data_IF_812835310450
#
_entry.id   IF_812835310450
#
_cell.length_a   1.000
_cell.length_b   1.000
_cell.length_c   1.000
_cell.angle_alpha   90.00
_cell.angle_beta   90.00
_cell.angle_gamma   90.00
#
_symmetry.space_group_name_H-M   'P 1'
#
loop_
_entity.id
_entity.type
_entity.pdbx_description
1 polymer ?
#
# COMPACT_ATOMS: atom_id res chain seq x y z
N UNK A 1 0.58 -17.15 -0.12
CA UNK A 1 0.52 -15.70 0.34
C UNK A 1 1.30 -15.29 1.41
N UNK A 2 2.02 -16.15 2.16
CA UNK A 2 2.37 -16.01 3.24
C UNK A 2 4.17 -15.31 3.58
N UNK A 3 4.51 -15.18 2.32
CA UNK A 3 5.76 -14.96 1.98
C UNK A 3 6.60 -13.46 2.57
N UNK A 4 5.09 -12.78 1.99
CA UNK A 4 5.41 -11.32 1.43
C UNK A 4 5.31 -10.39 2.87
N UNK A 5 4.62 -10.73 3.77
CA UNK A 5 4.54 -10.14 5.60
C UNK A 5 5.59 -10.44 5.93
N UNK A 6 5.64 -11.92 5.90
CA UNK A 6 7.41 -11.87 6.62
C UNK A 6 8.58 -10.79 6.46
N UNK A 7 8.36 -10.58 5.19
CA UNK A 7 9.75 -9.82 4.54
C UNK A 7 10.15 -7.99 4.56
N UNK A 8 8.36 -8.00 5.21
CA UNK A 8 8.19 -6.89 5.28
C UNK A 8 8.80 -5.92 7.09
N UNK A 9 7.99 -6.78 7.94
CA UNK A 9 8.56 -7.56 9.45
C UNK A 9 9.87 -7.65 9.60
N UNK A 10 10.81 -8.13 8.86
CA UNK A 10 11.89 -8.26 9.17
C UNK A 10 12.73 -6.77 9.02
N UNK A 11 12.67 -5.37 8.33
CA UNK A 11 12.21 -4.52 8.27
C UNK A 11 12.40 -3.76 9.77
N UNK A 12 11.90 -4.02 10.76
CA UNK A 12 11.43 -3.51 11.80
C UNK A 12 12.04 -4.43 13.20
N UNK A 13 12.62 -5.43 13.15
CA UNK A 13 13.23 -5.96 14.30
C UNK A 13 14.50 -4.86 14.45
N UNK A 14 14.23 -3.97 15.09
CA UNK A 14 15.06 -3.08 16.15
C UNK A 14 15.52 -4.52 16.96
N UNK A 15 16.47 -4.48 17.26
CA UNK A 15 17.09 -6.03 17.71
C UNK A 15 17.21 -5.49 19.66
N UNK A 16 16.34 -6.46 20.25
CA UNK A 16 16.50 -6.24 21.79
C UNK A 16 18.05 -6.25 21.96
N UNK A 17 18.99 -6.32 21.39
CA UNK A 17 20.29 -6.33 21.26
C UNK A 17 21.00 -4.61 22.04
N UNK A 18 19.87 -3.97 20.97
CA UNK A 18 20.21 -2.08 20.95
C UNK A 18 20.12 -1.47 21.70
N UNK A 19 19.03 -1.78 22.33
CA UNK A 19 18.29 -1.37 23.15
C UNK A 19 18.71 -1.60 25.07
N UNK A 20 19.53 -2.46 24.95
CA UNK A 20 20.36 -3.08 25.94
C UNK A 20 21.61 -2.55 25.76
N UNK A 21 22.63 -2.24 24.92
CA UNK A 21 24.07 -1.54 24.79
C UNK A 21 23.67 -0.06 25.14
N UNK A 22 22.21 0.68 24.68
CA UNK A 22 22.27 2.45 24.91
C UNK A 22 21.41 2.17 26.67
N UNK A 23 21.55 0.90 27.07
CA UNK A 23 21.23 1.55 28.39
C UNK A 23 22.72 1.11 29.16
N UNK A 24 23.14 0.26 29.08
CA UNK A 24 24.64 -0.31 29.56
C UNK A 24 25.91 0.77 29.21
N UNK A 25 25.54 2.01 28.18
CA UNK A 25 26.47 3.16 28.08
C UNK A 25 26.24 4.26 28.76
N UNK A 26 25.35 4.16 28.83
CA UNK A 26 24.03 5.48 29.81
C UNK A 26 23.99 5.21 31.09
N UNK A 27 24.07 3.75 31.45
CA UNK A 27 23.98 3.62 32.77
C UNK A 27 25.23 3.62 33.44
N UNK A 28 26.59 4.36 33.18
CA UNK A 28 27.40 5.00 34.25
C UNK A 28 27.05 6.39 34.49
N UNK A 29 26.20 6.41 35.40
CA UNK A 29 25.81 7.97 35.75
C UNK A 29 27.57 8.58 36.74
N UNK A 30 27.60 9.64 36.40
CA UNK A 30 29.07 10.29 37.00
C UNK A 30 29.20 10.55 37.90
N UNK A 31 30.49 10.13 38.62
CA UNK A 31 30.16 9.58 39.98
C UNK A 31 30.77 11.24 40.99
N UNK A 32 31.51 12.07 40.07
CA UNK A 32 30.79 13.35 40.91
C UNK A 32 31.38 14.84 39.59
N UNK A 33 31.77 15.68 39.50
CA UNK A 33 31.40 16.91 38.69
C UNK A 33 32.82 16.82 37.46
N UNK A 34 33.57 16.29 38.29
CA UNK A 34 34.98 16.11 37.14
C UNK A 34 34.47 15.12 36.09
N UNK A 35 33.62 14.17 36.20
CA UNK A 35 32.96 13.12 35.10
C UNK A 35 32.31 14.01 34.28
N UNK A 36 31.70 15.00 34.59
CA UNK A 36 30.35 15.56 33.91
C UNK A 36 31.00 15.93 32.12
N UNK A 37 31.77 16.50 31.70
CA UNK A 37 32.48 16.17 30.27
C UNK A 37 32.34 15.40 29.72
N UNK A 38 32.90 14.32 30.60
CA UNK A 38 33.33 13.20 29.07
C UNK A 38 31.78 12.26 29.16
N UNK A 39 30.44 12.52 30.25
CA UNK A 39 29.00 12.12 30.40
C UNK A 39 28.66 12.63 29.19
N UNK A 40 28.84 14.08 29.16
CA UNK A 40 28.08 15.19 27.91
C UNK A 40 28.78 14.32 27.03
N UNK A 41 29.76 13.99 26.49
CA UNK A 41 30.78 13.85 25.32
C UNK A 41 29.71 12.39 24.78
N UNK A 42 29.57 11.33 25.85
CA UNK A 42 29.19 10.23 25.37
C UNK A 42 27.38 9.97 24.93
N UNK A 43 26.79 11.01 25.94
CA UNK A 43 25.34 11.24 25.11
C UNK A 43 25.48 11.87 24.26
N UNK A 44 26.03 12.89 23.40
CA UNK A 44 26.20 13.68 22.33
C UNK A 44 26.40 12.72 21.48
N UNK A 45 27.54 11.54 20.93
CA UNK A 45 27.76 10.96 20.45
C UNK A 45 26.51 9.81 20.25
N UNK A 46 25.90 9.39 21.53
CA UNK A 46 24.63 8.59 20.93
C UNK A 46 23.61 9.63 20.33
N UNK A 47 23.37 11.12 20.80
CA UNK A 47 22.22 11.54 20.48
C UNK A 47 22.59 11.90 19.10
N UNK A 48 23.81 12.10 18.46
CA UNK A 48 24.28 11.82 17.06
C UNK A 48 23.70 10.77 15.97
N UNK A 49 24.13 9.99 16.98
CA UNK A 49 23.74 8.36 16.24
C UNK A 49 22.34 8.37 16.28
N UNK A 50 21.45 8.99 16.73
CA UNK A 50 20.03 8.57 17.13
C UNK A 50 19.75 9.29 15.96
N UNK A 51 20.19 10.86 15.50
CA UNK A 51 19.57 11.84 14.95
C UNK A 51 19.94 11.00 13.25
N UNK A 52 21.26 10.36 13.09
CA UNK A 52 21.44 9.95 11.77
C UNK A 52 20.73 8.54 11.33
N UNK A 53 20.05 7.82 12.40
CA UNK A 53 19.02 6.84 12.11
C UNK A 53 17.92 7.32 12.10
N UNK A 54 17.15 8.64 12.47
CA UNK A 54 16.31 9.46 12.40
C UNK A 54 15.79 9.74 10.81
N UNK A 55 17.05 10.26 10.59
CA UNK A 55 17.07 11.18 9.24
C UNK A 55 17.25 9.51 8.51
N UNK A 56 17.63 8.31 8.37
CA UNK A 56 17.55 7.59 7.30
C UNK A 56 16.18 6.93 7.13
N UNK A 57 15.12 7.04 8.52
CA UNK A 57 13.98 6.49 8.50
C UNK A 57 12.86 7.08 7.17
N UNK A 58 12.59 8.14 6.31
CA UNK A 58 12.23 8.39 5.45
C UNK A 58 12.20 10.16 5.57
N UNK A 59 11.32 10.82 5.03
CA UNK A 59 10.58 12.12 5.27
C UNK A 59 10.87 12.95 6.67
N UNK A 60 11.72 12.88 7.09
CA UNK A 60 12.48 13.14 8.59
C UNK A 60 12.59 14.79 8.90
N UNK A 61 11.58 15.21 9.25
CA UNK A 61 11.86 17.03 9.33
C UNK A 61 12.84 17.47 10.10
N UNK A 62 13.22 18.27 9.74
CA UNK A 62 14.49 19.19 10.70
C UNK A 62 14.50 19.19 12.35
N UNK A 63 15.32 18.80 13.29
CA UNK A 63 15.03 19.09 14.63
C UNK A 63 15.97 20.42 14.66
N UNK A 64 14.74 21.14 15.40
CA UNK A 64 14.43 22.60 15.68
C UNK A 64 15.11 23.06 17.14
N UNK A 65 14.98 22.13 18.02
CA UNK A 65 15.54 22.30 19.75
C UNK A 65 16.29 20.84 20.28
N UNK A 66 16.46 20.98 20.79
CA UNK A 66 17.05 19.83 22.34
C UNK A 66 16.12 20.09 23.42
N UNK A 67 15.48 19.30 23.73
CA UNK A 67 14.59 19.21 24.84
C UNK A 67 15.29 18.59 25.87
N UNK A 68 15.47 19.04 27.20
CA UNK A 68 16.43 18.22 28.16
C UNK A 68 15.12 18.32 29.23
N UNK A 69 15.12 16.94 29.80
CA UNK A 69 14.54 16.30 31.23
C UNK A 69 15.70 16.29 32.25
N UNK A 70 15.03 17.78 32.94
CA UNK A 70 15.71 18.04 34.25
C UNK A 70 16.14 19.44 34.36
N UNK A 71 16.13 19.68 35.57
CA UNK A 71 16.49 20.93 35.49
C UNK A 71 17.60 21.70 36.45
N UNK A 72 18.35 20.08 36.67
CA UNK A 72 19.68 20.18 37.06
C UNK A 72 21.15 21.37 36.64
N UNK A 73 22.06 20.81 36.96
CA UNK A 73 23.33 21.52 36.95
C UNK A 73 24.06 20.30 35.72
N UNK A 74 23.86 19.00 35.82
CA UNK A 74 23.86 17.86 35.09
C UNK A 74 23.50 17.92 34.13
N UNK A 75 22.18 18.01 33.67
CA UNK A 75 21.37 18.38 32.67
C UNK A 75 21.27 19.89 31.73
N UNK A 76 21.67 20.73 32.69
CA UNK A 76 22.59 22.08 32.06
C UNK A 76 23.28 21.87 31.33
N UNK A 77 24.55 21.36 31.64
CA UNK A 77 25.87 20.93 31.29
C UNK A 77 26.08 19.82 30.14
N UNK A 78 25.12 18.73 30.01
CA UNK A 78 24.60 18.10 28.75
C UNK A 78 23.92 18.79 27.52
N UNK A 79 22.65 19.24 28.11
CA UNK A 79 22.31 20.58 27.38
C UNK A 79 22.97 21.39 26.23
N UNK A 80 24.10 22.05 27.24
CA UNK A 80 24.97 23.15 26.74
C UNK A 80 25.63 22.34 26.07
N UNK A 81 26.50 21.29 25.83
CA UNK A 81 27.14 20.07 24.99
C UNK A 81 26.69 19.64 23.88
N UNK A 82 25.58 19.32 23.92
CA UNK A 82 24.80 18.98 22.77
C UNK A 82 24.30 20.27 21.68
N UNK A 83 23.94 20.89 22.69
CA UNK A 83 23.27 22.37 21.53
C UNK A 83 24.72 22.68 20.76
N UNK A 84 25.84 22.64 21.59
CA UNK A 84 27.25 23.25 20.99
C UNK A 84 27.60 22.28 19.57
N UNK A 85 27.36 21.21 20.10
CA UNK A 85 27.90 20.31 19.26
C UNK A 85 26.81 19.60 18.30
N UNK A 86 25.65 20.17 18.29
CA UNK A 86 24.78 19.98 17.03
C UNK A 86 24.20 21.08 16.32
N UNK A 87 25.09 22.20 16.65
CA UNK A 87 24.09 23.57 16.43
C UNK A 87 22.69 23.85 16.53
N UNK A 88 21.98 23.70 17.62
CA UNK A 88 20.89 23.76 17.86
C UNK A 88 20.61 24.28 19.38
N UNK A 89 19.58 25.10 19.36
CA UNK A 89 19.27 25.35 20.76
C UNK A 89 18.83 24.21 21.51
N UNK A 90 19.07 24.57 22.95
CA UNK A 90 18.49 23.91 23.97
C UNK A 90 17.91 24.15 25.04
N UNK A 91 16.76 23.90 25.56
CA UNK A 91 15.85 24.47 26.81
C UNK A 91 15.76 22.93 27.57
N UNK A 92 15.92 23.27 28.82
CA UNK A 92 15.29 22.67 29.55
C UNK A 92 14.01 22.87 29.92
N UNK A 93 13.42 21.26 29.74
CA UNK A 93 11.94 20.65 29.69
C UNK A 93 11.48 21.23 31.19
N UNK A 94 10.59 21.61 31.89
CA UNK A 94 9.63 22.46 32.78
C UNK A 94 8.60 21.65 33.04
N UNK A 95 8.01 21.28 34.12
CA UNK A 95 6.77 20.58 33.85
C UNK A 95 5.53 21.86 33.63
N UNK A 96 4.16 21.39 32.99
CA UNK A 96 3.06 22.43 32.59
C UNK A 96 2.77 23.09 34.11
N UNK A 97 2.61 24.40 33.93
CA UNK A 97 2.10 25.30 35.23
C UNK A 97 0.83 24.59 35.84
N UNK A 98 0.39 23.77 35.24
CA UNK A 98 -0.68 23.00 35.50
C UNK A 98 -0.83 21.80 36.69
N UNK A 99 0.51 21.50 36.91
CA UNK A 99 1.44 20.45 37.67
C UNK A 99 2.13 20.84 38.79
N UNK A 100 1.67 20.67 39.62
CA UNK A 100 2.23 20.97 41.14
C UNK A 100 3.32 19.83 41.59
N UNK A 101 4.58 19.64 41.46
CA UNK A 101 5.23 18.92 42.77
C UNK A 101 5.66 19.27 43.56
N UNK A 102 5.73 17.98 44.49
CA UNK A 102 6.84 18.45 45.63
C UNK A 102 8.00 18.71 45.63
N UNK A 103 8.03 19.77 46.31
CA UNK A 103 9.67 20.20 45.98
C UNK A 103 10.75 19.43 46.86
N UNK A 104 10.58 18.66 47.59
CA UNK A 104 11.10 17.62 48.23
C UNK A 104 11.21 16.35 47.31
N UNK A 105 10.97 16.63 46.47
CA UNK A 105 11.09 15.49 45.65
C UNK A 105 12.21 15.55 45.18
N UNK A 106 12.88 14.31 44.66
CA UNK A 106 14.29 14.37 44.28
C UNK A 106 14.44 14.43 43.06
N UNK A 107 15.15 14.96 42.08
CA UNK A 107 15.20 15.19 40.23
C UNK A 107 15.66 13.77 39.70
N UNK A 108 16.06 12.13 40.12
CA UNK A 108 15.32 11.25 39.35
C UNK A 108 13.79 10.96 39.40
N UNK A 109 13.61 10.91 40.66
CA UNK A 109 11.51 10.48 40.79
C UNK A 109 10.90 11.42 40.14
N UNK A 110 11.15 13.00 40.00
CA UNK A 110 10.90 13.91 38.90
C UNK A 110 10.78 13.31 37.39
N UNK A 111 11.77 13.04 37.32
CA UNK A 111 11.99 13.16 35.53
C UNK A 111 11.26 11.48 35.36
N UNK A 112 11.01 10.34 35.89
CA UNK A 112 10.45 9.29 35.81
C UNK A 112 9.05 9.78 35.52
N UNK A 113 8.50 10.75 36.37
CA UNK A 113 7.17 10.91 36.21
C UNK A 113 6.83 11.67 35.36
N UNK A 114 7.29 12.82 34.95
CA UNK A 114 7.32 13.37 33.19
C UNK A 114 6.70 12.57 32.59
N UNK A 115 6.81 10.96 31.37
CA UNK A 115 5.89 9.98 30.90
C UNK A 115 4.49 10.02 31.26
N UNK A 116 4.15 10.11 32.68
CA UNK A 116 3.37 10.01 33.57
C UNK A 116 2.37 11.25 33.03
N UNK A 117 2.81 12.65 33.78
CA UNK A 117 1.97 13.34 33.33
C UNK A 117 1.91 14.18 32.08
N UNK A 118 2.59 13.84 31.21
CA UNK A 118 2.11 13.54 29.91
C UNK A 118 1.11 13.03 29.46
N UNK A 119 0.79 11.75 29.59
CA UNK A 119 -0.25 10.95 29.60
C UNK A 119 -1.50 11.71 30.39
N UNK A 120 -1.67 11.87 31.61
CA UNK A 120 -2.89 11.93 32.01
C UNK A 120 -3.26 14.02 31.38
N UNK A 121 -1.91 14.91 31.13
CA UNK A 121 -2.63 16.21 31.32
C UNK A 121 -2.58 16.23 29.79
N UNK A 122 -2.91 15.12 28.80
CA UNK A 122 -2.98 14.82 27.30
C UNK A 122 -5.01 14.79 27.37
N UNK A 123 -5.22 13.58 28.64
CA UNK A 123 -6.74 13.72 28.79
C UNK A 123 -7.38 15.13 29.25
N UNK A 124 -6.85 15.94 29.96
CA UNK A 124 -7.38 17.04 30.84
C UNK A 124 -7.21 18.03 30.09
N UNK A 125 -6.57 18.26 29.29
CA UNK A 125 -6.23 19.42 27.78
C UNK A 125 -7.12 19.06 26.42
N UNK A 126 -8.17 17.71 26.66
CA UNK A 126 -8.56 17.72 25.06
C UNK A 126 -8.23 17.09 24.12
N UNK A 127 -6.46 17.05 24.31
CA UNK A 127 -5.81 17.30 23.13
C UNK A 127 -5.88 15.82 22.65
N UNK A 128 -5.88 15.16 21.26
CA UNK A 128 -5.60 13.89 21.02
C UNK A 128 -4.56 12.98 21.46
N UNK A 129 -5.45 12.23 22.08
CA UNK A 129 -4.32 11.12 23.23
C UNK A 129 -4.28 9.65 22.30
N UNK A 130 -3.65 8.97 22.42
CA UNK A 130 -3.97 7.77 22.22
C UNK A 130 -4.42 6.55 23.46
N UNK A 131 -5.42 6.42 22.59
CA UNK A 131 -6.42 5.24 23.09
C UNK A 131 -6.50 4.33 22.83
N UNK A 132 -5.42 3.92 24.37
CA UNK A 132 -5.12 2.28 24.10
C UNK A 132 -6.24 0.75 24.11
N UNK A 133 -7.54 1.68 24.48
CA UNK A 133 -8.62 0.64 25.38
C UNK A 133 -9.22 0.40 23.35
N UNK A 134 -9.08 1.26 22.64
CA UNK A 134 -9.76 1.10 21.28
C UNK A 134 -8.34 1.07 20.13
N UNK A 135 -7.89 0.24 20.15
CA UNK A 135 -6.21 0.45 19.27
C UNK A 135 -7.02 0.45 18.26
N UNK A 136 -6.98 1.92 17.24
CA UNK A 136 -7.24 2.14 16.08
C UNK A 136 -6.44 2.06 15.19
N UNK A 137 -6.63 0.91 14.03
CA UNK A 137 -5.78 0.60 13.14
C UNK A 137 -5.48 1.97 12.21
N UNK A 138 -4.05 1.78 12.40
CA UNK A 138 -3.05 3.10 11.45
C UNK A 138 -3.71 3.24 10.40
N UNK A 139 -4.12 4.36 9.80
CA UNK A 139 -4.76 4.91 8.85
C UNK A 139 -3.66 4.04 7.48
N UNK A 140 -4.61 2.99 7.04
CA UNK A 140 -3.39 1.92 5.91
C UNK A 140 -4.01 3.10 4.73
N UNK A 141 -2.75 3.99 4.39
CA UNK A 141 -2.83 5.34 3.38
C UNK A 141 -2.35 4.26 1.99
N UNK A 142 -1.93 3.31 2.03
CA UNK A 142 -1.93 2.13 0.45
C UNK A 142 -3.30 1.55 0.36
N UNK A 143 -4.31 1.53 1.40
CA UNK A 143 -5.77 1.05 0.84
C UNK A 143 -6.15 1.49 0.13
N UNK A 144 -6.51 2.95 -0.58
CA UNK A 144 -7.03 3.67 -1.67
C UNK A 144 -6.47 3.36 -2.59
N UNK A 145 -5.51 2.81 -2.94
CA UNK A 145 -4.42 2.28 -3.98
C UNK A 145 -4.74 0.51 -4.26
N UNK A 146 -4.94 0.25 -3.30
CA UNK A 146 -5.02 -1.63 -3.11
C UNK A 146 -6.90 -1.53 -4.18
N UNK A 147 -7.64 -0.78 -3.15
CA UNK A 147 -8.88 -0.65 -3.32
C UNK A 147 -9.11 -0.71 -4.92
N UNK A 148 -8.77 0.44 -5.37
CA UNK A 148 -8.24 1.07 -6.89
C UNK A 148 -7.94 -0.57 -7.53
N UNK A 149 -6.67 -0.86 -7.38
CA UNK A 149 -6.33 -1.78 -7.78
C UNK A 149 -7.03 -3.11 -7.95
N UNK A 150 -8.23 -3.45 -6.59
CA UNK A 150 -9.04 -4.99 -7.24
C UNK A 150 -10.29 -4.15 -8.06
N UNK A 151 -10.48 -2.70 -8.00
CA UNK A 151 -11.73 -2.47 -8.33
C UNK A 151 -11.47 -2.41 -9.71
N UNK A 152 -10.04 -2.00 -10.29
CA UNK A 152 -9.78 -1.98 -11.73
C UNK A 152 -9.67 -3.27 -12.15
N UNK A 153 -9.52 -4.43 -11.49
CA UNK A 153 -9.36 -5.92 -11.97
C UNK A 153 -10.31 -6.31 -11.96
N UNK A 154 -11.17 -6.11 -11.10
CA UNK A 154 -12.94 -6.77 -11.39
C UNK A 154 -13.70 -5.99 -12.95
N UNK A 155 -13.37 -4.71 -12.68
CA UNK A 155 -13.78 -4.22 -14.23
C UNK A 155 -13.26 -4.97 -15.50
N UNK A 156 -11.95 -5.34 -15.43
CA UNK A 156 -11.28 -5.76 -16.53
C UNK A 156 -12.04 -7.13 -16.58
N UNK A 157 -12.05 -7.89 -15.42
CA UNK A 157 -12.98 -9.47 -15.70
C UNK A 157 -13.85 -9.36 -16.13
N UNK A 158 -15.13 -8.32 -15.50
CA UNK A 158 -16.47 -8.44 -16.14
C UNK A 158 -16.41 -7.99 -17.73
N UNK A 159 -16.01 -6.66 -17.91
CA UNK A 159 -15.67 -6.07 -19.65
C UNK A 159 -15.12 -6.93 -20.18
N UNK A 160 -14.04 -7.43 -20.09
CA UNK A 160 -13.14 -8.31 -20.82
C UNK A 160 -14.27 -9.93 -21.08
N UNK A 161 -14.82 -10.55 -19.66
CA UNK A 161 -15.09 -11.65 -19.84
C UNK A 161 -16.66 -11.50 -20.89
N UNK A 162 -17.11 -10.33 -20.54
CA UNK A 162 -18.64 -10.13 -21.14
C UNK A 162 -18.56 -9.73 -22.50
N UNK A 163 -17.26 -9.10 -23.26
CA UNK A 163 -17.43 -8.70 -24.40
C UNK A 163 -16.79 -9.88 -25.08
N UNK A 164 -16.48 -10.67 -24.31
CA UNK A 164 -15.81 -12.06 -25.35
C UNK A 164 -16.93 -12.98 -25.71
N UNK A 165 -17.85 -13.09 -24.67
CA UNK A 165 -19.12 -13.94 -24.80
C UNK A 165 -20.13 -13.44 -25.78
N UNK A 166 -20.23 -11.74 -25.92
CA UNK A 166 -21.30 -11.27 -26.85
C UNK A 166 -20.42 -11.01 -28.09
N UNK A 167 -19.20 -11.58 -28.33
CA UNK A 167 -18.41 -11.31 -29.59
C UNK A 167 -18.36 -13.21 -30.16
N UNK A 168 -18.40 -14.12 -29.54
CA UNK A 168 -18.36 -15.47 -30.00
C UNK A 168 -19.96 -15.89 -30.15
N UNK A 169 -21.16 -14.87 -29.43
CA UNK A 169 -22.68 -15.19 -29.95
C UNK A 169 -22.76 -14.65 -31.52
N UNK A 170 -21.66 -13.97 -31.42
CA UNK A 170 -21.67 -12.94 -33.36
C UNK A 170 -21.05 -13.65 -34.15
N UNK A 171 -20.17 -14.46 -33.29
CA UNK A 171 -19.48 -15.65 -34.49
C UNK A 171 -20.42 -16.68 -34.70
N UNK A 172 -21.20 -17.35 -33.71
CA UNK A 172 -21.78 -18.25 -33.82
C UNK A 172 -22.92 -18.09 -34.25
N UNK A 173 -23.33 -17.00 -34.96
CA UNK A 173 -25.09 -16.83 -35.70
C UNK A 173 -24.19 -16.27 -36.91
N UNK A 174 -23.15 -15.80 -36.99
CA UNK A 174 -22.26 -15.79 -38.91
C UNK A 174 -22.48 -16.95 -39.51
N UNK A 175 -21.63 -18.37 -38.78
CA UNK A 175 -21.47 -19.66 -38.95
C UNK A 175 -23.01 -20.08 -39.37
N UNK A 176 -23.84 -19.93 -38.17
CA UNK A 176 -24.91 -20.23 -38.20
C UNK A 176 -25.41 -19.76 -39.85
N UNK A 177 -25.39 -18.67 -40.20
CA UNK A 177 -25.78 -17.81 -41.72
C UNK A 177 -25.43 -18.65 -42.52
N UNK A 178 -23.90 -18.46 -42.83
CA UNK A 178 -23.14 -19.18 -44.02
C UNK A 178 -23.61 -20.65 -44.11
N UNK A 179 -23.72 -21.61 -42.81
CA UNK A 179 -24.11 -23.32 -42.89
C UNK A 179 -25.32 -23.06 -43.85
N UNK A 180 -26.61 -22.33 -43.60
CA UNK A 180 -27.83 -21.89 -43.94
C UNK A 180 -28.22 -21.76 -45.44
N UNK A 181 -27.48 -20.63 -45.98
CA UNK A 181 -27.08 -20.30 -47.31
C UNK A 181 -26.33 -21.49 -48.14
N UNK A 182 -25.32 -21.81 -47.09
CA UNK A 182 -24.53 -23.27 -48.39
C UNK A 182 -25.83 -24.13 -47.98
N UNK A 183 -26.59 -24.49 -47.54
CA UNK A 183 -27.53 -25.62 -47.31
C UNK A 183 -28.91 -25.25 -48.61
N UNK A 184 -29.28 -24.07 -48.39
CA UNK A 184 -30.55 -23.47 -49.37
C UNK A 184 -29.37 -23.59 -51.10
N UNK A 185 -28.46 -23.08 -51.04
CA UNK A 185 -27.53 -23.22 -52.19
C UNK A 185 -27.90 -24.64 -52.87
N UNK A 186 -27.43 -25.58 -51.98
CA UNK A 186 -27.46 -27.14 -52.37
C UNK A 186 -28.84 -27.41 -52.78
N UNK A 187 -29.75 -27.16 -52.20
CA UNK A 187 -31.18 -27.11 -52.21
C UNK A 187 -32.02 -26.25 -53.72
N UNK A 188 -31.49 -25.16 -53.95
CA UNK A 188 -31.60 -24.63 -55.17
C UNK A 188 -31.06 -25.33 -56.28
N UNK A 189 -29.85 -25.84 -56.25
CA UNK A 189 -29.21 -26.67 -57.63
C UNK A 189 -29.75 -27.46 -57.69
N UNK A 190 -29.94 -28.50 -56.55
CA UNK A 190 -30.91 -29.61 -57.17
C UNK A 190 -32.22 -29.30 -57.73
N UNK A 191 -32.82 -28.66 -57.03
CA UNK A 191 -34.23 -27.90 -57.72
C UNK A 191 -33.92 -27.41 -59.47
N UNK A 192 -33.05 -26.84 -59.89
CA UNK A 192 -32.46 -26.07 -60.94
C UNK A 192 -32.22 -27.08 -61.83
N UNK A 193 -31.39 -28.46 -61.07
CA UNK A 193 -31.06 -29.59 -62.13
C UNK A 193 -32.50 -30.23 -62.38
N UNK A 194 -33.38 -30.33 -61.30
CA UNK A 194 -34.72 -30.97 -61.96
C UNK A 194 -35.62 -30.49 -63.10
N UNK A 195 -35.65 -29.13 -62.81
CA UNK A 195 -36.14 -28.40 -63.70
C UNK A 195 -35.66 -28.57 -65.43
N UNK A 196 -34.17 -28.56 -65.48
CA UNK A 196 -33.04 -28.74 -66.60
C UNK A 196 -33.39 -30.08 -66.96
N UNK A 197 -33.61 -31.34 -66.08
CA UNK A 197 -34.28 -32.16 -66.99
C UNK A 197 -35.24 -32.55 -67.23
N UNK A 198 -36.32 -31.91 -66.43
CA UNK A 198 -37.63 -31.76 -66.74
C UNK A 198 -37.79 -31.29 -68.67
N UNK A 199 -37.61 -30.35 -68.89
CA UNK A 199 -37.10 -29.29 -70.09
C UNK A 199 -36.32 -30.19 -70.79
N UNK A 200 -35.35 -30.78 -70.83
CA UNK A 200 -34.64 -31.91 -71.78
C UNK A 200 -35.41 -32.73 -72.29
N UNK A 201 -36.00 -33.15 -70.99
CA UNK A 201 -37.07 -34.72 -71.58
C UNK A 201 -38.58 -33.90 -72.69
N UNK A 202 -38.99 -32.65 -72.20
CA UNK A 202 -39.87 -32.07 -72.96
C UNK A 202 -39.20 -31.92 -74.44
N UNK A 203 -38.14 -31.18 -74.35
CA UNK A 203 -37.58 -30.77 -75.92
C UNK A 203 -37.65 -32.36 -76.42
N UNK A 204 -37.33 -33.12 -75.76
CA UNK A 204 -36.81 -34.56 -76.47
C UNK A 204 -38.31 -35.11 -77.24
N UNK A 205 -39.22 -34.64 -76.41
CA UNK A 205 -40.64 -35.27 -76.63
C UNK A 205 -41.04 -34.43 -78.03
N UNK A 206 -40.99 -33.32 -78.26
CA UNK A 206 -41.25 -32.32 -79.30
C UNK A 206 -40.58 -32.78 -80.00
N UNK A 207 -38.97 -32.83 -80.25
CA UNK A 207 -38.63 -33.33 -80.90
C UNK A 207 -38.71 -34.67 -81.78
N UNK A 208 -38.79 -35.51 -81.32
CA UNK A 208 -39.81 -36.77 -81.80
C UNK A 208 -41.24 -36.68 -82.61
N UNK A 209 -42.11 -35.34 -82.45
CA UNK A 209 -43.05 -34.95 -82.63
C UNK A 209 -43.10 -34.26 -83.55
N UNK A 210 -41.71 -33.88 -83.90
CA UNK A 210 -41.88 -33.00 -85.25
C UNK A 210 -41.66 -34.19 -86.41
N UNK A 211 -42.54 -34.13 -87.48
CA UNK A 211 -42.61 -34.48 -88.50
C UNK A 211 -41.25 -35.50 -89.23
N UNK A 212 -40.75 -36.45 -88.40
CA UNK A 212 -39.82 -37.29 -89.52
C UNK A 212 -40.39 -37.11 -91.11
N UNK A 213 -39.32 -36.04 -91.69
CA UNK A 213 -38.92 -36.29 -93.44
C UNK A 213 -40.14 -37.05 -94.12
N UNK A 214 -41.21 -36.33 -94.78
CA UNK A 214 -41.86 -36.55 -95.08
C UNK A 214 -41.58 -37.65 -96.45
N UNK A 215 -41.87 -38.94 -96.04
CA UNK A 215 -41.15 -40.39 -97.07
C UNK A 215 -42.31 -40.21 -98.39
N UNK A 216 -42.87 -39.75 -98.44
CA UNK A 216 -43.89 -39.83 -99.73
C UNK A 216 -43.88 -38.99 -100.89
N UNK A 217 -43.05 -37.81 -100.85
CA UNK A 217 -42.34 -37.04 -101.79
C UNK A 217 -41.49 -37.99 -103.08
#
# INVERSE_FOLDING_TARGET
MSTDLEKKLSHYRISKNEFSKIVEILGREPEGVEDWKAFADRISLEAKRSRISYRGAGESKDLVCIAMLGDDSLAASVGKTLGEELDLPWEAVRFPNAVEIPSDMDGPTRAMLAPLIGLMLGAAINRPTYDFANPRKAPDTAASLRQAGLAAALGLIIFGGGGWVLADQQLNSLQGKVTQVQADHKKFQNQYLRQLRAEARINHIEKLREPAVDWVA
#
